data_IF_019948531293
#
_entry.id   IF_019948531293
#
_cell.length_a   1.000
_cell.length_b   1.000
_cell.length_c   1.000
_cell.angle_alpha   90.00
_cell.angle_beta   90.00
_cell.angle_gamma   90.00
#
_symmetry.space_group_name_H-M   'P 1'
#
loop_
_entity.id
_entity.type
_entity.pdbx_description
1 polymer ?
#
# COMPACT_ATOMS: atom_id res chain seq x y z
N UNK A 1 -31.56 14.10 -10.02
CA UNK A 1 -31.23 13.37 -9.72
C UNK A 1 -30.38 12.65 -10.83
N UNK A 2 -29.06 12.39 -11.26
CA UNK A 2 -28.54 12.05 -11.74
C UNK A 2 -28.40 10.22 -10.99
N UNK A 3 -29.01 9.39 -12.17
CA UNK A 3 -28.47 8.32 -11.60
C UNK A 3 -27.42 7.71 -12.14
N UNK A 4 -26.08 7.34 -11.37
CA UNK A 4 -25.08 6.19 -11.22
C UNK A 4 -25.55 5.35 -12.24
N UNK A 5 -24.49 4.92 -13.07
CA UNK A 5 -24.46 4.17 -14.10
C UNK A 5 -23.86 2.82 -13.30
N UNK A 6 -24.19 1.59 -13.71
CA UNK A 6 -23.50 0.53 -12.85
C UNK A 6 -22.51 0.67 -13.37
N UNK A 7 -21.57 -0.06 -12.59
CA UNK A 7 -19.92 -0.52 -12.89
C UNK A 7 -20.03 -1.76 -13.94
N UNK A 8 -19.55 -1.81 -14.71
CA UNK A 8 -19.54 -3.10 -15.41
C UNK A 8 -18.87 -4.23 -14.75
N UNK A 9 -19.38 -5.26 -15.35
CA UNK A 9 -19.11 -6.78 -14.64
C UNK A 9 -17.61 -6.89 -14.21
N UNK A 10 -17.50 -6.86 -12.80
CA UNK A 10 -16.48 -7.69 -12.09
C UNK A 10 -16.02 -9.03 -12.40
N UNK A 11 -15.37 -9.12 -13.31
CA UNK A 11 -14.07 -10.01 -13.40
C UNK A 11 -13.50 -10.44 -12.22
N UNK A 12 -14.10 -11.47 -11.68
CA UNK A 12 -13.92 -12.44 -10.06
C UNK A 12 -13.15 -13.01 -10.79
N UNK A 13 -11.74 -12.92 -10.08
CA UNK A 13 -11.15 -14.39 -10.19
C UNK A 13 -10.63 -14.99 -8.80
N UNK A 14 -10.60 -16.49 -8.36
CA UNK A 14 -10.65 -16.52 -7.45
C UNK A 14 -9.29 -16.23 -6.23
N UNK A 15 -9.15 -16.36 -4.77
CA UNK A 15 -8.15 -15.84 -4.30
C UNK A 15 -7.09 -16.49 -4.75
N UNK A 16 -6.66 -18.10 -5.43
CA UNK A 16 -5.71 -18.59 -5.75
C UNK A 16 -5.72 -18.28 -7.18
N UNK A 17 -6.54 -18.22 -7.68
CA UNK A 17 -6.15 -17.70 -9.26
C UNK A 17 -5.87 -16.06 -9.27
N UNK A 18 -6.21 -15.27 -8.31
CA UNK A 18 -5.36 -13.80 -8.08
C UNK A 18 -3.93 -14.19 -7.27
N UNK A 19 -3.60 -14.92 -6.50
CA UNK A 19 -2.57 -15.48 -6.61
C UNK A 19 -1.65 -16.11 -7.42
N UNK A 20 -2.25 -16.95 -8.55
CA UNK A 20 -1.72 -17.56 -9.19
C UNK A 20 -1.34 -16.56 -10.48
N UNK A 21 -2.18 -15.59 -11.02
CA UNK A 21 -1.91 -14.89 -11.77
C UNK A 21 -0.89 -13.75 -11.50
N UNK A 22 -0.38 -14.29 -9.93
CA UNK A 22 1.00 -13.29 -9.65
C UNK A 22 2.09 -14.39 -9.60
N UNK A 23 2.04 -15.55 -9.70
CA UNK A 23 3.03 -16.56 -9.73
C UNK A 23 3.28 -16.58 -11.34
N UNK A 24 2.27 -16.85 -12.14
CA UNK A 24 2.13 -17.65 -12.98
C UNK A 24 2.56 -16.16 -14.43
N UNK A 25 2.99 -14.68 -14.18
CA UNK A 25 3.54 -13.89 -14.61
C UNK A 25 4.99 -14.61 -15.34
N UNK A 26 5.05 -15.45 -16.63
CA UNK A 26 6.17 -15.56 -17.13
C UNK A 26 6.33 -14.73 -17.94
N UNK A 27 7.34 -13.77 -18.03
CA UNK A 27 8.17 -13.21 -19.34
C UNK A 27 7.81 -13.72 -20.37
N UNK A 28 7.55 -13.46 -21.34
CA UNK A 28 7.51 -14.36 -22.79
C UNK A 28 9.19 -14.40 -22.64
N UNK A 29 9.52 -15.75 -23.38
CA UNK A 29 10.73 -16.30 -23.41
C UNK A 29 11.74 -15.69 -22.72
N UNK A 30 12.76 -16.87 -21.84
CA UNK A 30 14.01 -16.68 -21.55
C UNK A 30 14.02 -17.92 -21.50
N UNK A 31 14.40 -18.78 -22.21
CA UNK A 31 15.29 -20.29 -22.49
C UNK A 31 16.45 -19.71 -21.94
N UNK A 32 17.25 -20.40 -20.86
CA UNK A 32 18.59 -19.81 -20.96
C UNK A 32 18.86 -20.40 -19.24
N UNK A 33 18.98 -21.08 -18.86
CA UNK A 33 19.81 -21.58 -17.83
C UNK A 33 21.05 -21.08 -17.42
N UNK A 34 20.93 -20.32 -16.93
CA UNK A 34 22.53 -20.06 -15.87
C UNK A 34 22.79 -19.58 -14.14
N UNK A 35 23.53 -19.74 -13.71
CA UNK A 35 23.83 -20.11 -12.60
C UNK A 35 23.44 -18.65 -11.79
N UNK A 36 22.70 -18.97 -10.52
CA UNK A 36 22.45 -17.43 -9.62
C UNK A 36 24.16 -17.37 -9.34
N UNK A 37 24.70 -16.61 -9.71
CA UNK A 37 25.20 -15.64 -9.13
C UNK A 37 24.71 -14.12 -8.27
N UNK A 38 24.81 -14.52 -6.95
CA UNK A 38 24.94 -13.34 -5.61
C UNK A 38 25.10 -11.92 -6.37
N UNK A 39 24.72 -11.82 -7.32
CA UNK A 39 24.64 -10.19 -7.77
C UNK A 39 24.04 -9.19 -6.36
N UNK A 40 25.02 -8.58 -5.91
CA UNK A 40 24.89 -7.82 -4.52
C UNK A 40 23.86 -6.68 -4.91
N UNK A 41 22.87 -6.69 -3.92
CA UNK A 41 21.68 -5.67 -3.74
C UNK A 41 22.23 -4.49 -4.72
N UNK A 42 22.12 -4.12 -5.36
CA UNK A 42 22.27 -2.47 -6.16
C UNK A 42 20.85 -1.93 -5.65
N UNK A 43 20.42 -2.17 -4.62
CA UNK A 43 19.34 -1.19 -3.55
C UNK A 43 19.68 0.02 -3.84
N UNK A 44 19.16 0.88 -4.74
CA UNK A 44 19.24 2.45 -4.92
C UNK A 44 18.04 3.26 -4.04
N UNK A 45 19.02 4.54 -3.28
CA UNK A 45 18.04 5.53 -2.89
C UNK A 45 18.36 6.83 -3.44
N UNK A 46 17.77 7.24 -4.92
CA UNK A 46 18.07 8.42 -5.01
C UNK A 46 17.30 9.46 -4.84
N UNK A 47 17.92 10.83 -4.40
CA UNK A 47 17.15 12.16 -3.91
C UNK A 47 17.31 12.94 -5.30
N UNK A 48 16.12 13.13 -5.59
CA UNK A 48 15.68 14.48 -6.98
C UNK A 48 14.86 15.36 -6.37
N UNK A 49 14.64 16.43 -6.91
CA UNK A 49 14.31 17.45 -6.84
C UNK A 49 13.06 17.76 -6.06
N UNK A 50 12.36 16.93 -6.20
CA UNK A 50 10.83 16.44 -6.31
C UNK A 50 9.86 15.68 -5.33
N UNK A 51 11.16 14.45 -5.43
CA UNK A 51 10.59 13.19 -5.08
C UNK A 51 11.65 12.03 -4.66
N UNK A 52 11.91 11.39 -4.11
CA UNK A 52 12.58 10.58 -3.85
C UNK A 52 12.69 8.82 -4.91
N UNK A 53 13.18 8.59 -5.08
CA UNK A 53 13.53 7.49 -6.40
C UNK A 53 14.05 5.68 -5.67
N UNK A 54 12.84 5.24 -5.20
CA UNK A 54 13.16 3.93 -4.19
C UNK A 54 13.43 3.02 -5.09
N UNK A 55 14.84 2.02 -5.32
CA UNK A 55 14.27 0.96 -6.62
C UNK A 55 14.43 -0.50 -5.23
N UNK A 56 14.38 -1.51 -5.93
CA UNK A 56 13.89 -2.73 -5.55
C UNK A 56 12.45 -3.07 -4.26
N UNK A 57 11.46 -2.13 -4.70
CA UNK A 57 10.45 -2.03 -4.02
C UNK A 57 9.75 -3.93 -4.48
N UNK A 58 9.56 -4.29 -3.83
CA UNK A 58 8.80 -5.67 -4.07
C UNK A 58 7.11 -5.69 -4.12
N UNK A 59 6.51 -5.31 -4.55
CA UNK A 59 5.44 -4.83 -4.83
C UNK A 59 4.09 -6.17 -5.71
N UNK A 60 3.17 -6.85 -5.85
CA UNK A 60 2.39 -7.42 -6.64
C UNK A 60 3.53 -8.47 -7.01
N UNK A 61 4.65 -9.15 -6.14
CA UNK A 61 5.42 -10.37 -6.99
C UNK A 61 6.36 -9.66 -7.43
N UNK A 62 6.67 -8.75 -7.80
CA UNK A 62 7.68 -7.92 -8.91
C UNK A 62 8.18 -6.54 -7.91
N UNK A 63 9.58 -6.81 -8.72
CA UNK A 63 10.98 -5.75 -8.16
C UNK A 63 10.87 -4.82 -9.02
N UNK A 64 9.75 -3.34 -8.23
CA UNK A 64 9.85 -2.08 -9.06
C UNK A 64 10.55 -0.87 -8.42
N UNK A 65 11.11 0.02 -9.48
CA UNK A 65 11.28 1.35 -8.90
C UNK A 65 9.84 2.27 -8.22
N UNK A 66 9.72 2.91 -7.05
CA UNK A 66 8.53 3.99 -6.45
C UNK A 66 9.52 5.58 -6.59
N UNK A 67 8.96 6.31 -7.16
CA UNK A 67 9.36 7.55 -6.83
C UNK A 67 7.91 7.88 -5.71
N UNK A 68 9.13 8.51 -4.67
CA UNK A 68 8.04 9.17 -3.42
C UNK A 68 7.96 10.61 -3.40
N UNK A 69 6.39 11.08 -3.66
CA UNK A 69 6.91 12.62 -3.48
C UNK A 69 7.06 13.46 -2.60
N UNK A 70 8.00 14.58 -2.72
CA UNK A 70 8.47 14.99 -1.37
C UNK A 70 7.40 16.09 -0.74
N UNK A 71 6.41 16.22 -1.18
CA UNK A 71 4.92 16.92 -0.93
C UNK A 71 4.02 15.98 -1.06
N UNK A 72 2.64 16.14 -0.28
CA UNK A 72 1.27 15.71 -0.48
C UNK A 72 0.73 15.80 -1.87
N UNK A 73 0.13 14.49 -2.39
CA UNK A 73 -0.89 15.27 -3.74
C UNK A 73 -2.04 16.62 -3.39
N UNK A 74 -1.93 17.24 -4.17
CA UNK A 74 -2.91 18.30 -4.04
C UNK A 74 -2.48 19.24 -2.99
N UNK A 75 -1.25 19.79 -2.96
CA UNK A 75 -1.15 20.64 -1.76
C UNK A 75 -1.25 20.07 -0.20
N UNK A 76 -1.99 18.53 -0.14
CA UNK A 76 -2.06 18.20 0.95
C UNK A 76 -3.50 18.35 1.22
N UNK A 77 -4.28 18.70 -0.08
CA UNK A 77 -5.43 18.87 0.12
C UNK A 77 -6.02 17.41 0.58
N UNK A 78 -7.56 17.72 1.05
CA UNK A 78 -8.45 16.33 1.33
C UNK A 78 -9.80 16.22 0.54
N UNK A 79 -9.33 15.05 -0.29
CA UNK A 79 -10.54 14.24 -1.09
C UNK A 79 -11.22 12.72 -0.37
N UNK A 80 -12.47 13.29 -0.85
CA UNK A 80 -12.91 11.16 -0.27
C UNK A 80 -12.28 10.39 -1.27
N UNK A 81 -12.18 9.31 -1.11
CA UNK A 81 -11.74 8.22 -1.61
C UNK A 81 -11.85 7.82 -3.09
N UNK A 82 -13.34 8.03 -3.47
CA UNK A 82 -13.63 8.11 -5.34
C UNK A 82 -13.55 9.34 -5.56
N UNK A 83 -12.83 10.53 -4.97
CA UNK A 83 -12.19 11.60 -6.00
C UNK A 83 -10.35 11.57 -6.11
N UNK A 84 -10.11 10.38 -4.90
CA UNK A 84 -8.83 10.58 -5.17
C UNK A 84 -8.81 9.25 -6.08
N UNK A 85 -9.61 8.19 -6.17
CA UNK A 85 -9.57 7.26 -7.33
C UNK A 85 -9.33 7.82 -8.69
N UNK A 86 -10.66 9.16 -8.80
CA UNK A 86 -10.55 9.93 -10.18
C UNK A 86 -9.48 10.06 -10.65
N UNK A 87 -8.68 11.38 -9.52
CA UNK A 87 -7.20 12.03 -9.61
C UNK A 87 -6.36 11.02 -10.22
N UNK A 88 -6.21 9.98 -9.53
CA UNK A 88 -5.05 9.02 -9.77
C UNK A 88 -5.30 8.32 -11.08
N UNK A 89 -6.27 8.01 -11.59
CA UNK A 89 -6.54 7.90 -13.04
C UNK A 89 -5.61 8.51 -13.84
N UNK A 90 -6.22 9.90 -13.95
CA UNK A 90 -5.92 10.76 -14.64
C UNK A 90 -4.42 11.16 -14.56
N UNK A 91 -3.77 11.07 -13.04
CA UNK A 91 -2.25 11.26 -12.79
C UNK A 91 -1.66 9.98 -13.54
N UNK A 92 -2.05 9.27 -13.40
CA UNK A 92 -1.04 7.54 -13.79
C UNK A 92 -1.15 7.85 -15.42
N UNK A 93 -2.19 8.15 -15.90
CA UNK A 93 -2.20 7.78 -17.98
C UNK A 93 -1.00 9.17 -18.36
N UNK A 94 -0.79 10.40 -17.30
CA UNK A 94 0.49 11.29 -17.67
C UNK A 94 1.41 11.07 -17.20
N UNK A 95 1.67 10.07 -16.27
CA UNK A 95 3.29 9.61 -15.73
C UNK A 95 3.29 10.25 -14.70
N UNK A 96 2.12 11.09 -14.27
CA UNK A 96 2.17 11.60 -13.14
C UNK A 96 1.74 10.93 -11.02
N UNK A 97 2.41 11.87 -9.90
CA UNK A 97 1.97 10.92 -8.91
C UNK A 97 0.42 10.77 -8.89
N UNK A 98 0.20 9.15 -8.34
CA UNK A 98 -1.11 8.98 -8.12
C UNK A 98 -0.89 8.50 -6.19
N UNK A 99 -2.55 7.93 -5.71
CA UNK A 99 -2.37 7.44 -4.44
C UNK A 99 -1.91 5.96 -4.38
N UNK A 100 -1.30 5.26 -3.74
CA UNK A 100 -0.70 3.90 -3.54
C UNK A 100 -2.30 3.19 -2.91
N UNK A 101 -2.14 2.13 -3.31
CA UNK A 101 -3.01 0.83 -2.17
C UNK A 101 -1.76 0.77 -0.99
N UNK A 102 -2.66 0.04 -0.04
CA UNK A 102 -2.04 0.17 0.96
C UNK A 102 -1.26 -0.95 1.13
N UNK A 103 -0.79 -2.04 0.32
CA UNK A 103 -0.03 -3.09 -0.07
C UNK A 103 1.49 -2.15 -0.68
N UNK A 104 1.47 -0.67 -1.50
CA UNK A 104 2.31 -0.16 -2.23
C UNK A 104 3.04 0.26 -0.88
N UNK A 105 2.08 1.06 -0.13
CA UNK A 105 2.87 1.92 0.79
C UNK A 105 3.40 1.10 1.58
N UNK A 106 3.19 0.04 2.09
CA UNK A 106 3.41 -1.22 3.03
C UNK A 106 5.06 -1.30 2.47
N UNK A 107 5.16 -2.00 1.02
CA UNK A 107 6.36 -2.03 0.27
C UNK A 107 7.22 -1.04 0.01
N UNK A 108 7.30 0.11 0.18
CA UNK A 108 7.69 1.42 0.31
C UNK A 108 8.37 1.45 1.32
N UNK A 109 7.70 1.53 2.76
CA UNK A 109 8.47 1.85 4.04
C UNK A 109 8.96 0.86 4.55
N UNK A 110 8.83 -1.05 4.15
CA UNK A 110 9.69 -1.74 4.42
C UNK A 110 11.08 -1.44 4.09
N UNK A 111 11.23 -1.82 2.73
CA UNK A 111 12.26 -1.21 1.55
C UNK A 111 13.00 0.40 2.45
N UNK A 112 12.42 1.15 2.69
CA UNK A 112 13.14 2.55 2.96
C UNK A 112 13.51 1.72 4.52
N UNK A 113 12.75 1.04 5.36
CA UNK A 113 13.97 0.21 6.72
C UNK A 113 14.42 -0.83 6.07
N UNK A 114 14.62 -1.43 5.44
CA UNK A 114 15.85 -2.26 4.66
C UNK A 114 17.21 -1.63 4.69
N UNK A 115 16.78 0.30 3.99
CA UNK A 115 18.07 0.61 3.81
C UNK A 115 18.44 1.68 4.87
N UNK A 116 18.51 1.53 5.65
CA UNK A 116 18.22 2.22 6.89
C UNK A 116 19.72 2.29 7.79
N UNK A 117 20.42 0.73 7.65
CA UNK A 117 21.63 0.36 7.93
C UNK A 117 22.82 1.00 6.88
N UNK A 118 22.42 1.52 5.80
CA UNK A 118 23.16 1.53 4.80
C UNK A 118 23.39 3.06 4.78
N UNK A 119 24.96 2.69 5.28
CA UNK A 119 25.66 3.92 5.38
C UNK A 119 26.04 4.87 4.24
N UNK A 120 26.05 4.88 2.88
CA UNK A 120 26.31 5.47 1.66
C UNK A 120 24.08 6.06 1.88
N UNK A 121 23.06 5.59 1.92
CA UNK A 121 21.63 5.73 1.69
C UNK A 121 21.49 6.58 3.05
N UNK A 122 22.00 6.19 4.00
CA UNK A 122 21.48 6.73 5.83
C UNK A 122 20.77 8.18 6.22
N UNK A 123 21.46 9.03 5.44
CA UNK A 123 20.73 10.25 5.44
C UNK A 123 19.34 10.69 4.35
N UNK A 124 19.84 10.32 3.60
CA UNK A 124 18.26 10.17 2.22
C UNK A 124 17.04 9.66 2.62
N UNK A 125 17.24 8.10 3.58
CA UNK A 125 16.42 7.43 4.28
C UNK A 125 15.84 7.91 5.29
N UNK A 126 16.56 8.35 6.06
CA UNK A 126 16.31 9.30 7.46
C UNK A 126 15.35 10.57 6.85
N UNK A 127 15.66 11.11 6.04
CA UNK A 127 14.70 12.28 5.60
C UNK A 127 13.28 11.96 5.11
N UNK A 128 13.26 10.73 4.25
CA UNK A 128 12.28 10.33 3.40
C UNK A 128 11.24 9.67 4.55
N UNK A 129 11.64 8.88 5.59
CA UNK A 129 11.20 8.42 6.97
C UNK A 129 11.12 9.72 7.88
N UNK A 130 11.38 10.91 7.63
CA UNK A 130 10.67 11.36 8.76
C UNK A 130 9.82 12.67 8.21
N UNK A 131 10.14 12.85 7.04
CA UNK A 131 8.44 13.06 5.91
C UNK A 131 7.73 12.24 6.03
N UNK A 132 7.20 11.45 5.93
CA UNK A 132 6.25 10.45 6.08
C UNK A 132 5.76 10.29 7.46
N UNK A 133 6.81 10.12 8.71
CA UNK A 133 6.45 10.17 10.03
C UNK A 133 5.50 11.36 10.41
N UNK A 134 6.40 13.15 9.74
CA UNK A 134 5.62 14.00 10.10
C UNK A 134 4.10 13.97 9.67
N UNK A 135 4.10 13.25 8.20
CA UNK A 135 2.96 13.39 7.79
C UNK A 135 1.97 12.49 8.78
N UNK A 136 1.98 11.52 8.93
CA UNK A 136 1.28 10.55 9.75
C UNK A 136 0.66 11.10 10.91
N UNK A 137 1.93 11.56 11.55
CA UNK A 137 1.40 12.66 12.97
C UNK A 137 0.45 13.92 12.78
N UNK A 138 0.35 14.30 11.85
CA UNK A 138 0.09 15.69 11.14
C UNK A 138 -1.93 15.24 10.32
N UNK A 139 -1.37 14.37 10.02
CA UNK A 139 -2.53 14.06 9.11
C UNK A 139 -3.06 12.20 8.87
N UNK A 140 -4.27 12.12 9.00
CA UNK A 140 -4.56 10.52 8.48
C UNK A 140 -4.38 10.72 6.99
N UNK A 141 -3.64 9.61 6.14
CA UNK A 141 -3.42 9.69 4.78
C UNK A 141 -3.87 8.49 4.43
N UNK A 142 -5.10 8.68 3.57
CA UNK A 142 -5.90 7.76 2.82
C UNK A 142 -5.14 6.71 1.68
N UNK A 143 -5.60 6.01 1.12
CA UNK A 143 -4.91 4.37 0.34
C UNK A 143 -6.11 3.89 -0.83
N UNK A 144 -5.77 3.56 -1.95
CA UNK A 144 -6.68 3.30 -2.79
C UNK A 144 -7.36 1.50 -2.29
N UNK A 145 -7.15 1.42 -1.14
CA UNK A 145 -8.01 0.29 -0.35
C UNK A 145 -8.61 0.51 0.32
N UNK A 146 -9.64 -0.15 -0.10
CA UNK A 146 -11.33 -0.45 -0.19
C UNK A 146 -11.80 -1.25 0.73
N UNK A 147 -12.64 -1.53 1.88
CA UNK A 147 -13.12 -2.92 2.34
C UNK A 147 -15.08 -2.76 2.18
N UNK A 148 -14.99 -3.94 1.96
CA UNK A 148 -16.83 -4.33 1.76
C UNK A 148 -16.70 -5.45 3.00
N UNK A 149 -17.17 -4.79 4.36
CA UNK A 149 -18.24 -5.94 5.27
C UNK A 149 -19.04 -6.32 4.91
N UNK A 150 -19.34 -7.52 4.67
CA UNK A 150 -21.03 -8.14 4.52
C UNK A 150 -21.37 -8.45 5.86
N UNK A 151 -22.48 -8.79 6.04
CA UNK A 151 -23.30 -9.15 7.29
C UNK A 151 -23.30 -10.84 7.70
N UNK A 152 -22.81 -11.44 6.16
CA UNK A 152 -23.02 -12.98 5.98
C UNK A 152 -21.58 -13.24 5.24
N UNK A 153 -20.69 -14.27 5.74
CA UNK A 153 -19.51 -14.83 4.66
C UNK A 153 -18.49 -14.01 4.68
N UNK A 154 -17.69 -13.86 3.41
CA UNK A 154 -16.20 -13.08 3.47
C UNK A 154 -16.52 -12.41 3.27
N UNK A 155 -15.75 -11.58 4.12
CA UNK A 155 -15.86 -9.46 3.27
C UNK A 155 -14.67 -9.58 2.19
N UNK A 156 -15.28 -8.38 1.42
CA UNK A 156 -13.93 -8.02 0.40
C UNK A 156 -12.96 -7.09 0.96
N UNK A 157 -11.69 -7.03 0.31
CA UNK A 157 -10.88 -6.12 0.48
C UNK A 157 -10.24 -5.52 -1.31
N UNK A 158 -10.61 -4.95 -1.26
CA UNK A 158 -10.35 -4.09 -2.73
C UNK A 158 -8.86 -3.23 -3.34
N UNK A 159 -7.93 -3.63 -3.74
CA UNK A 159 -6.72 -3.05 -3.64
C UNK A 159 -7.08 -1.96 -5.14
N UNK A 160 -6.33 -1.16 -5.20
CA UNK A 160 -5.87 -0.21 -5.51
C UNK A 160 -7.59 0.00 -6.49
N UNK A 161 -8.64 0.59 -5.55
CA UNK A 161 -10.23 0.76 -5.63
C UNK A 161 -9.92 2.32 -6.64
N UNK A 162 -10.45 1.69 -7.82
CA UNK A 162 -11.15 2.65 -9.04
C UNK A 162 -10.26 2.90 -10.16
N UNK A 163 -8.82 2.10 -9.60
CA UNK A 163 -7.84 2.05 -10.93
C UNK A 163 -8.16 1.11 -12.40
N UNK A 164 -7.12 0.51 -12.82
CA UNK A 164 -7.17 -0.47 -14.18
C UNK A 164 -6.90 -1.65 -13.79
N UNK A 165 -5.62 -1.58 -12.56
CA UNK A 165 -4.65 -2.47 -12.05
C UNK A 165 -5.35 -2.88 -10.54
N UNK A 166 -6.68 -2.79 -10.25
CA UNK A 166 -7.73 -3.32 -8.74
C UNK A 166 -7.73 -4.52 -8.90
N UNK A 167 -7.75 -5.29 -8.18
CA UNK A 167 -7.75 -6.59 -7.98
C UNK A 167 -8.57 -6.46 -6.21
N UNK A 168 -9.05 -7.91 -5.96
CA UNK A 168 -10.17 -8.41 -4.98
C UNK A 168 -9.57 -9.37 -4.11
N UNK A 169 -9.42 -9.07 -2.22
CA UNK A 169 -9.01 -10.30 -1.92
C UNK A 169 -10.35 -10.27 -0.89
N UNK A 170 -10.21 -12.12 -0.47
CA UNK A 170 -12.03 -12.36 0.19
C UNK A 170 -11.33 -12.74 1.45
N UNK A 171 -11.77 -12.15 2.51
CA UNK A 171 -11.06 -13.09 4.59
C UNK A 171 -12.33 -11.63 5.18
N UNK A 172 -12.02 -12.77 6.41
CA UNK A 172 -12.79 -11.92 7.12
C UNK A 172 -11.62 -11.14 8.16
N UNK A 173 -12.39 -9.65 7.70
CA UNK A 173 -11.93 -8.56 8.66
C UNK A 173 -12.17 -7.80 9.75
N UNK A 174 -13.34 -8.82 10.06
CA UNK A 174 -13.85 -8.13 11.24
C UNK A 174 -13.51 -8.93 12.71
N UNK A 175 -12.67 -7.42 13.69
CA UNK A 175 -12.12 -8.46 14.71
C UNK A 175 -12.25 -6.76 15.70
N UNK A 176 -11.38 -7.58 16.80
CA UNK A 176 -11.38 -6.48 18.18
C UNK A 176 -10.05 -5.56 17.47
N UNK A 177 -10.24 -4.34 17.79
CA UNK A 177 -9.29 -3.08 17.65
C UNK A 177 -8.15 -3.83 19.09
N UNK A 178 -7.08 -3.64 18.33
CA UNK A 178 -5.74 -4.04 19.29
C UNK A 178 -4.16 -3.36 18.56
N UNK A 179 -3.39 -3.63 19.51
CA UNK A 179 -1.97 -3.65 19.24
C UNK A 179 -1.37 -4.73 18.16
N UNK A 180 -0.65 -4.51 17.42
CA UNK A 180 -0.18 -5.80 16.33
C UNK A 180 1.23 -5.73 16.65
N UNK A 181 0.70 -7.62 17.52
CA UNK A 181 1.73 -8.71 18.14
C UNK A 181 1.51 -9.64 17.63
N UNK A 182 2.94 -10.45 18.07
CA UNK A 182 2.97 -12.06 17.47
C UNK A 182 1.69 -12.75 18.32
N UNK A 183 0.90 -12.36 19.27
CA UNK A 183 0.22 -13.18 20.01
C UNK A 183 -1.02 -12.69 19.07
N UNK A 184 -1.13 -12.07 18.16
CA UNK A 184 -2.51 -11.31 17.64
C UNK A 184 -2.52 -11.99 16.61
N UNK A 185 -2.71 -13.58 16.43
CA UNK A 185 -3.01 -14.77 15.43
C UNK A 185 -4.44 -13.92 14.20
N UNK A 186 -5.23 -13.62 15.03
CA UNK A 186 -6.42 -12.84 13.98
C UNK A 186 -5.87 -11.79 13.23
N UNK A 187 -5.04 -11.33 13.86
CA UNK A 187 -4.57 -9.86 12.98
C UNK A 187 -3.36 -10.12 11.86
N UNK A 188 -3.23 -11.48 12.01
CA UNK A 188 -1.68 -12.07 11.28
C UNK A 188 -2.78 -11.76 10.09
N UNK A 189 -3.50 -12.70 9.80
CA UNK A 189 -4.27 -12.98 8.56
C UNK A 189 -4.80 -11.72 7.93
N UNK A 190 -5.27 -10.69 8.78
CA UNK A 190 -5.77 -9.20 8.00
C UNK A 190 -4.55 -8.17 7.75
N UNK A 191 -3.58 -8.37 8.27
CA UNK A 191 -2.28 -8.10 8.02
C UNK A 191 -1.60 -8.41 6.70
N UNK A 192 -1.69 -9.72 6.12
CA UNK A 192 -1.41 -10.44 5.20
C UNK A 192 -2.32 -9.63 4.52
N UNK A 193 -3.74 -9.75 4.40
CA UNK A 193 -4.77 -9.36 2.99
C UNK A 193 -4.43 -7.61 2.77
N UNK A 194 -3.92 -7.33 4.02
CA UNK A 194 -4.04 -5.40 3.95
C UNK A 194 -2.29 -4.77 3.13
N UNK A 195 -1.41 -5.72 3.62
CA UNK A 195 0.15 -5.41 3.55
C UNK A 195 0.66 -6.75 2.39
N UNK A 196 0.33 -7.39 2.32
CA UNK A 196 1.07 -8.85 1.48
C UNK A 196 1.69 -9.41 2.20
N UNK A 197 2.19 -8.73 3.89
CA UNK A 197 3.26 -9.64 4.24
C UNK A 197 2.56 -10.23 5.52
N UNK A 198 2.90 -11.52 6.02
CA UNK A 198 2.17 -12.82 6.97
C UNK A 198 2.93 -12.30 8.49
N UNK A 199 3.88 -11.56 8.29
CA UNK A 199 4.93 -11.61 9.96
C UNK A 199 4.19 -10.32 10.15
N UNK A 200 2.87 -10.31 11.41
CA UNK A 200 2.76 -9.21 12.05
C UNK A 200 3.75 -8.42 12.89
N UNK A 201 5.10 -8.86 13.31
CA UNK A 201 5.88 -8.57 14.16
C UNK A 201 6.85 -7.52 12.98
N UNK A 202 7.15 -8.10 11.64
CA UNK A 202 7.63 -7.63 10.46
C UNK A 202 7.03 -6.15 10.43
N UNK A 203 5.87 -6.46 10.34
CA UNK A 203 4.60 -5.35 10.15
C UNK A 203 4.78 -4.08 11.05
N UNK A 204 4.84 -4.27 11.92
CA UNK A 204 4.64 -3.79 13.38
C UNK A 204 6.41 -2.75 13.77
N UNK A 205 7.80 -3.70 12.92
CA UNK A 205 8.78 -3.47 13.09
C UNK A 205 8.54 -1.95 12.07
N UNK A 206 8.66 -2.36 10.80
CA UNK A 206 8.30 -1.27 10.25
C UNK A 206 7.91 0.24 10.50
N UNK A 207 6.60 0.22 11.04
CA UNK A 207 5.76 1.36 11.56
C UNK A 207 6.51 1.45 12.66
N UNK A 208 7.09 1.10 13.48
CA UNK A 208 7.56 1.32 14.76
C UNK A 208 9.03 2.50 14.38
N UNK A 209 9.57 1.82 13.41
CA UNK A 209 11.21 2.51 12.78
C UNK A 209 10.24 3.75 12.02
N UNK A 210 9.11 3.45 11.23
CA UNK A 210 8.94 5.12 11.02
C UNK A 210 8.50 6.19 11.38
N UNK A 211 7.96 5.94 13.03
CA UNK A 211 7.16 6.82 13.80
C UNK A 211 7.65 6.63 15.32
N UNK A 212 8.61 5.64 15.39
CA UNK A 212 8.85 5.76 16.65
C UNK A 212 7.97 5.27 17.96
N UNK A 213 6.33 4.95 17.42
CA UNK A 213 5.34 4.18 18.30
C UNK A 213 5.31 2.94 17.41
N UNK A 214 4.51 2.11 18.64
CA UNK A 214 3.70 0.50 18.62
C UNK A 214 2.24 0.58 17.34
N UNK A 215 2.08 -0.36 16.65
CA UNK A 215 1.36 -0.52 15.81
C UNK A 215 -0.10 -0.93 16.15
N UNK A 216 -1.19 -0.22 15.69
CA UNK A 216 -2.51 -0.30 16.53
C UNK A 216 -3.26 -0.95 15.05
N UNK A 217 -4.20 -1.83 15.10
CA UNK A 217 -5.30 -1.91 14.20
C UNK A 217 -6.76 -1.72 14.48
N UNK A 218 -7.00 -0.80 13.72
CA UNK A 218 -8.63 -0.50 14.08
C UNK A 218 -9.60 -1.32 12.96
N UNK A 219 -10.42 -1.97 13.47
CA UNK A 219 -11.58 -2.64 12.80
C UNK A 219 -12.74 -2.08 13.61
N UNK A 220 -13.96 -3.03 12.39
CA UNK A 220 -15.02 -3.14 12.66
C UNK A 220 -15.13 -4.07 13.38
N UNK A 221 -16.08 -4.70 14.75
CA UNK A 221 -15.80 -5.56 15.50
C UNK A 221 -16.98 -6.64 15.75
N UNK A 222 -17.75 -6.19 14.79
CA UNK A 222 -19.12 -6.75 14.17
C UNK A 222 -19.70 -6.81 12.97
N UNK A 223 -19.79 -8.14 12.37
CA UNK A 223 -20.31 -8.22 10.84
C UNK A 223 -21.68 -7.33 10.43
N UNK A 224 -21.76 -6.50 9.21
CA UNK A 224 -22.23 -5.57 9.05
C UNK A 224 -22.45 -5.23 7.34
N UNK A 225 -23.39 -4.94 6.47
CA UNK A 225 -23.11 -5.06 5.22
C UNK A 225 -22.20 -3.04 5.37
N UNK A 226 -21.34 -3.08 5.30
CA UNK A 226 -20.94 -1.18 5.27
C UNK A 226 -19.30 -1.43 4.06
N UNK A 227 -19.49 -0.02 3.83
CA UNK A 227 -17.99 -0.12 3.33
C UNK A 227 -16.76 1.27 4.14
N UNK A 228 -15.59 0.55 4.42
CA UNK A 228 -14.82 1.55 4.65
C UNK A 228 -13.47 1.85 3.82
N UNK A 229 -12.88 2.63 4.20
CA UNK A 229 -11.52 3.39 3.65
C UNK A 229 -10.23 2.94 4.53
N UNK A 230 -9.28 1.97 4.03
CA UNK A 230 -8.18 1.56 5.06
C UNK A 230 -7.35 2.93 4.37
N UNK A 231 -6.83 3.60 5.54
CA UNK A 231 -6.07 4.97 5.86
C UNK A 231 -4.77 4.64 6.78
N UNK A 232 -4.08 5.58 7.16
CA UNK A 232 -3.07 5.11 8.42
C UNK A 232 -2.42 6.56 8.39
N UNK A 233 -2.06 6.81 10.10
CA UNK A 233 -1.59 7.78 10.87
C UNK A 233 -1.17 7.54 11.54
N UNK A 234 -0.49 8.45 12.94
CA UNK A 234 0.21 8.48 14.56
C UNK A 234 -0.71 9.42 15.10
N UNK A 235 -0.41 9.19 16.62
CA UNK A 235 -0.48 9.90 17.66
C UNK A 235 0.33 9.91 18.72
N UNK A 236 -0.26 10.25 19.71
CA UNK A 236 0.94 10.06 20.92
C UNK A 236 0.85 8.71 21.37
N UNK A 237 0.09 7.74 21.17
CA UNK A 237 -0.48 6.52 21.60
C UNK A 237 0.21 5.43 20.61
N UNK A 238 0.11 5.74 19.60
CA UNK A 238 0.53 4.64 18.34
C UNK A 238 0.51 5.23 16.88
N UNK A 239 0.97 4.19 16.12
CA UNK A 239 0.30 4.07 14.62
C UNK A 239 -0.31 3.71 14.20
N UNK A 240 -1.66 4.17 13.58
CA UNK A 240 -2.72 3.31 13.56
C UNK A 240 -3.25 3.21 12.21
N UNK A 241 -3.64 2.04 12.00
CA UNK A 241 -3.30 1.38 10.95
C UNK A 241 -5.29 1.06 10.81
N UNK A 242 -5.98 1.84 9.95
CA UNK A 242 -7.89 2.01 10.28
C UNK A 242 -8.31 1.84 9.02
N UNK A 243 -9.15 0.47 9.72
CA UNK A 243 -10.27 0.23 9.07
C UNK A 243 -11.98 0.63 9.32
N UNK A 244 -12.19 1.40 9.36
CA UNK A 244 -13.04 2.11 10.14
C UNK A 244 -14.02 3.20 9.51
N UNK A 245 -13.52 4.00 9.10
CA UNK A 245 -14.17 5.22 8.49
C UNK A 245 -14.54 4.69 7.02
N UNK A 246 -16.05 5.60 6.82
CA UNK A 246 -16.93 4.88 5.37
C UNK A 246 -16.13 5.73 4.69
N UNK A 247 -16.49 5.91 3.22
CA UNK A 247 -16.22 6.32 2.09
C UNK A 247 -16.00 7.95 1.53
N UNK A 248 -16.98 8.28 2.57
CA UNK A 248 -17.39 9.61 2.33
C UNK A 248 -16.68 10.62 3.25
N UNK A 249 -15.36 10.26 3.63
CA UNK A 249 -14.12 10.56 4.64
C UNK A 249 -13.38 11.26 3.90
N UNK A 250 -12.83 12.77 4.33
CA UNK A 250 -12.27 13.48 3.15
C UNK A 250 -10.81 13.19 3.78
N UNK A 251 -9.57 12.76 3.14
CA UNK A 251 -8.18 12.95 3.75
C UNK A 251 -7.01 13.00 2.77
N UNK A 252 -6.17 13.40 3.25
CA UNK A 252 -4.52 13.83 1.99
C UNK A 252 -4.48 12.43 1.96
N UNK A 253 -3.35 12.30 1.23
CA UNK A 253 -2.65 11.81 0.38
C UNK A 253 -1.02 11.30 0.33
N UNK A 254 -0.31 10.40 0.70
CA UNK A 254 1.18 10.56 0.15
C UNK A 254 0.87 10.29 -1.38
N UNK A 255 1.98 10.84 -2.67
CA UNK A 255 2.18 10.26 -4.00
C UNK A 255 3.16 9.60 -4.23
N UNK A 256 2.77 8.51 -4.75
CA UNK A 256 3.67 7.92 -5.55
C UNK A 256 3.53 7.45 -6.85
N UNK A 257 4.57 6.89 -7.37
CA UNK A 257 4.35 6.64 -9.06
C UNK A 257 5.32 5.56 -9.25
N UNK A 258 4.91 4.55 -9.56
CA UNK A 258 5.85 3.47 -10.01
C UNK A 258 6.54 3.38 -11.85
N UNK A 259 7.73 3.63 -11.68
CA UNK A 259 8.39 4.19 -12.51
C UNK A 259 8.41 2.89 -13.74
N UNK A 260 8.13 2.98 -14.58
CA UNK A 260 7.96 1.70 -15.57
C UNK A 260 9.83 1.26 -16.08
N UNK A 261 9.91 0.19 -15.73
CA UNK A 261 11.44 -0.24 -16.36
C UNK A 261 11.70 -0.09 -17.45
N UNK A 262 12.48 0.95 -18.04
CA UNK A 262 12.36 1.20 -19.52
C UNK A 262 12.51 -0.38 -20.48
N UNK A 263 12.12 -0.82 -20.91
CA UNK A 263 12.32 -1.87 -21.63
C UNK A 263 13.96 -1.65 -22.65
N UNK A 264 14.80 -2.77 -22.00
CA UNK A 264 15.85 -2.78 -22.46
C UNK A 264 15.76 -3.39 -23.72
N UNK A 265 15.54 -1.80 -24.52
CA UNK A 265 15.83 -2.67 -26.11
C UNK A 265 17.19 -3.19 -26.50
N UNK A 266 16.99 -3.99 -26.84
CA UNK A 266 18.42 -5.40 -27.19
C UNK A 266 17.77 -5.78 -29.13
#
# INVERSE_FOLDING_TARGET
MNSLKPLGKSNYVSQEEALRDLDNYQPENREGGEQANEDGNNATLEDKTDFWSIDNVRYKNRTCSVGLAKSLLDSGNKKTQDEWAEYSRQAKQQGGFYVGDFPLYYALFSQLHSLRENPGMRTTTEEAREFISKQMFKKWLMTLTRLQYKERGNDTIIHNYGMQDQYELQGNIVGKDGLITDANTKAQGILELLTGEKDAVKVNEVYKWMTGKESYLLRVNSKQDTERVVRFGADSDGVVLNCVRGPQVSNSVLGVRIARRAALEN
#
